data_IF_994585704645
#
_entry.id   IF_994585704645
#
_cell.length_a   1.000
_cell.length_b   1.000
_cell.length_c   1.000
_cell.angle_alpha   90.00
_cell.angle_beta   90.00
_cell.angle_gamma   90.00
#
_symmetry.space_group_name_H-M   'P 1'
#
loop_
_entity.id
_entity.type
_entity.pdbx_description
1 polymer ?
#
# COMPACT_ATOMS: atom_id res chain seq x y z
N UNK A 1 -85.69 29.36 -16.49
CA UNK A 1 -84.83 28.76 -18.14
C UNK A 1 -84.95 27.13 -17.11
N UNK A 2 -85.12 26.34 -18.03
CA UNK A 2 -85.38 25.56 -18.21
C UNK A 2 -83.85 23.87 -17.76
N UNK A 3 -84.09 22.94 -17.23
CA UNK A 3 -83.75 22.33 -17.00
C UNK A 3 -82.54 21.06 -17.76
N UNK A 4 -81.94 20.34 -16.78
CA UNK A 4 -81.38 18.94 -17.03
C UNK A 4 -80.37 18.98 -18.30
N UNK A 5 -79.09 18.20 -17.96
CA UNK A 5 -78.50 17.08 -19.30
C UNK A 5 -77.55 16.39 -18.46
N UNK A 6 -78.03 15.02 -18.06
CA UNK A 6 -77.65 13.79 -17.43
C UNK A 6 -77.85 13.04 -18.62
N UNK A 7 -75.90 12.76 -18.80
CA UNK A 7 -75.70 11.36 -19.92
C UNK A 7 -75.07 10.99 -19.39
N UNK A 8 -75.69 9.75 -19.46
CA UNK A 8 -74.68 8.32 -18.83
C UNK A 8 -74.30 7.63 -20.05
N UNK A 9 -73.39 6.45 -20.32
CA UNK A 9 -73.27 5.48 -21.19
C UNK A 9 -71.81 5.46 -21.25
N UNK A 10 -71.27 4.77 -20.42
CA UNK A 10 -70.95 3.21 -20.73
C UNK A 10 -70.05 2.93 -21.70
N UNK A 11 -68.68 2.32 -20.62
CA UNK A 11 -67.56 1.60 -21.62
C UNK A 11 -67.27 1.17 -23.21
N UNK A 12 -65.91 1.64 -23.56
CA UNK A 12 -64.92 0.47 -23.82
C UNK A 12 -63.78 0.78 -24.08
N UNK A 13 -63.31 -0.46 -23.41
CA UNK A 13 -61.65 -1.51 -23.41
C UNK A 13 -60.59 -0.61 -23.74
N UNK A 14 -60.06 -0.92 -22.26
CA UNK A 14 -58.66 -1.43 -22.79
C UNK A 14 -57.39 -0.75 -23.03
N UNK A 15 -56.21 -0.05 -22.67
CA UNK A 15 -54.96 -0.56 -22.57
C UNK A 15 -54.49 0.02 -21.52
N UNK A 16 -54.21 -0.05 -19.92
CA UNK A 16 -52.85 -0.62 -19.08
C UNK A 16 -51.85 -0.35 -19.46
N UNK A 17 -51.41 1.10 -20.00
CA UNK A 17 -49.79 1.15 -20.29
C UNK A 17 -49.19 1.14 -18.74
N UNK A 18 -48.80 0.31 -18.28
CA UNK A 18 -47.73 -0.60 -17.38
C UNK A 18 -46.65 0.17 -17.64
N UNK A 19 -46.17 1.29 -17.45
CA UNK A 19 -44.86 1.79 -17.64
C UNK A 19 -43.89 1.07 -16.85
N UNK A 20 -43.29 -0.14 -17.02
CA UNK A 20 -42.30 -0.98 -16.28
C UNK A 20 -40.88 0.07 -16.71
N UNK A 21 -41.05 0.81 -15.49
CA UNK A 21 -39.49 1.11 -15.14
C UNK A 21 -38.55 0.13 -14.59
N UNK A 22 -38.30 -0.37 -15.70
CA UNK A 22 -37.12 -1.56 -15.18
C UNK A 22 -35.97 -0.33 -15.37
N UNK A 23 -36.11 0.00 -13.83
CA UNK A 23 -34.39 0.79 -13.72
C UNK A 23 -33.58 -0.19 -13.74
N UNK A 24 -32.71 -0.43 -15.46
CA UNK A 24 -31.34 -1.66 -14.75
C UNK A 24 -30.21 -0.57 -14.41
N UNK A 25 -30.23 -0.63 -13.05
CA UNK A 25 -28.81 -0.38 -12.40
C UNK A 25 -28.04 -1.28 -13.16
N UNK A 26 -27.28 -1.13 -14.20
CA UNK A 26 -26.33 -1.83 -14.87
C UNK A 26 -25.54 -1.03 -13.88
N UNK A 27 -24.94 -1.68 -12.77
CA UNK A 27 -24.13 -1.89 -12.09
C UNK A 27 -22.22 -1.13 -13.01
N UNK A 28 -21.99 -0.19 -13.08
CA UNK A 28 -20.72 -0.42 -13.90
C UNK A 28 -19.83 -1.03 -13.10
N UNK A 29 -19.49 -2.64 -13.63
CA UNK A 29 -18.57 -3.58 -13.44
C UNK A 29 -17.31 -3.08 -13.54
N UNK A 30 -16.65 -1.84 -12.39
CA UNK A 30 -15.25 -1.76 -12.40
C UNK A 30 -14.46 -2.32 -13.15
N UNK A 31 -14.02 -1.89 -14.02
CA UNK A 31 -13.01 -2.73 -14.57
C UNK A 31 -11.47 -2.83 -14.19
N UNK A 32 -11.30 -4.07 -13.84
CA UNK A 32 -10.28 -4.43 -12.68
C UNK A 32 -10.16 -4.85 -11.33
N UNK A 33 -12.05 -4.88 -11.08
CA UNK A 33 -12.58 -5.98 -9.68
C UNK A 33 -12.44 -7.10 -10.03
N UNK A 34 -12.24 -8.10 -11.44
CA UNK A 34 -12.53 -9.18 -11.15
C UNK A 34 -11.51 -10.31 -10.22
N UNK A 35 -10.40 -9.76 -10.22
CA UNK A 35 -8.73 -10.09 -9.27
C UNK A 35 -8.43 -9.27 -8.09
N UNK A 36 -9.33 -8.51 -7.81
CA UNK A 36 -9.23 -8.05 -6.45
C UNK A 36 -9.27 -8.53 -5.09
N UNK A 37 -9.63 -9.77 -4.94
CA UNK A 37 -9.57 -10.80 -3.97
C UNK A 37 -8.13 -11.31 -3.64
N UNK A 38 -7.24 -11.27 -4.83
CA UNK A 38 -6.12 -11.36 -4.42
C UNK A 38 -4.80 -10.61 -3.30
N UNK A 39 -5.27 -9.16 -3.18
CA UNK A 39 -5.19 -8.41 -2.47
C UNK A 39 -5.43 -8.89 -0.72
N UNK A 40 -6.52 -9.59 -0.46
CA UNK A 40 -6.95 -10.23 0.61
C UNK A 40 -5.90 -11.33 1.41
N UNK A 41 -5.08 -11.94 0.36
CA UNK A 41 -3.73 -12.48 0.87
C UNK A 41 -2.56 -11.66 0.95
N UNK A 42 -2.49 -10.60 1.43
CA UNK A 42 -1.67 -9.31 1.88
C UNK A 42 -1.85 -9.79 3.51
N UNK A 43 -0.79 -10.23 4.42
CA UNK A 43 -0.05 -10.25 5.77
C UNK A 43 -0.19 -8.92 5.99
N UNK A 44 -0.93 -8.91 6.79
CA UNK A 44 -0.50 -7.66 7.61
C UNK A 44 0.58 -7.85 8.93
N UNK A 45 2.01 -7.00 8.65
CA UNK A 45 3.44 -7.55 9.41
C UNK A 45 3.47 -6.24 10.46
N UNK A 46 2.74 -6.22 10.77
CA UNK A 46 2.71 -4.74 12.17
C UNK A 46 3.50 -4.92 13.39
N UNK A 47 4.36 -4.25 13.69
CA UNK A 47 5.33 -4.24 14.24
C UNK A 47 4.87 -3.92 15.77
N UNK A 48 5.15 -4.58 16.52
CA UNK A 48 4.20 -4.39 18.40
C UNK A 48 4.62 -2.86 18.15
N UNK A 49 3.46 -1.80 19.02
CA UNK A 49 3.60 -0.46 19.18
C UNK A 49 4.53 -0.21 20.31
N UNK A 50 5.32 0.87 20.51
CA UNK A 50 6.00 1.43 21.73
C UNK A 50 6.97 0.41 21.45
N UNK A 51 7.81 -0.48 20.44
CA UNK A 51 8.98 -0.88 20.85
C UNK A 51 9.78 -0.25 19.72
N UNK A 52 10.99 -0.58 19.89
CA UNK A 52 12.30 -0.20 19.07
C UNK A 52 12.28 -1.03 17.84
N UNK A 53 11.97 -0.67 16.37
CA UNK A 53 12.37 -1.19 15.10
C UNK A 53 13.46 -0.86 14.61
N UNK A 54 14.80 -2.64 14.66
CA UNK A 54 16.03 -2.26 14.04
C UNK A 54 15.91 -3.10 13.01
N UNK A 55 16.20 -2.38 11.51
CA UNK A 55 16.87 -2.63 10.02
C UNK A 55 17.80 -3.27 10.28
N UNK A 56 18.40 -4.56 9.80
CA UNK A 56 19.46 -4.78 9.70
C UNK A 56 20.18 -5.08 8.03
N UNK A 57 20.92 -4.35 7.81
CA UNK A 57 21.24 -4.58 6.28
C UNK A 57 22.56 -5.71 6.39
N UNK A 58 22.80 -6.63 6.02
CA UNK A 58 24.07 -7.88 5.14
C UNK A 58 24.16 -7.69 3.72
N UNK A 59 25.30 -7.28 3.69
CA UNK A 59 25.98 -7.86 2.02
C UNK A 59 26.28 -8.85 1.30
N UNK A 60 24.76 -9.13 0.72
CA UNK A 60 24.55 -10.40 0.05
C UNK A 60 26.02 -11.01 -0.70
N UNK A 61 26.29 -12.38 -0.36
CA UNK A 61 27.97 -12.60 -0.69
C UNK A 61 29.02 -11.55 -0.98
N UNK A 62 29.20 -10.54 0.14
CA UNK A 62 29.95 -9.71 -0.06
C UNK A 62 31.81 -10.55 0.42
N UNK A 63 31.75 -11.42 0.16
CA UNK A 63 33.46 -12.35 -0.04
C UNK A 63 33.72 -12.37 -1.33
N UNK A 64 32.44 -12.45 -2.02
CA UNK A 64 33.08 -12.73 -3.33
C UNK A 64 32.90 -11.07 -4.38
N UNK A 65 31.89 -10.27 -3.87
CA UNK A 65 31.72 -8.83 -4.09
C UNK A 65 33.03 -8.47 -4.17
N UNK A 66 34.04 -8.51 -2.64
CA UNK A 66 34.94 -8.07 -1.99
C UNK A 66 36.40 -8.69 -2.90
N UNK A 67 36.45 -9.68 -3.60
CA UNK A 67 37.56 -10.58 -4.36
C UNK A 67 37.33 -9.80 -5.64
N UNK A 68 36.67 -9.77 -6.21
CA UNK A 68 36.15 -9.32 -7.27
C UNK A 68 36.78 -7.83 -8.21
N UNK A 69 36.28 -7.32 -6.43
CA UNK A 69 36.51 -5.55 -6.96
C UNK A 69 37.98 -5.18 -6.09
N UNK A 70 38.66 -6.22 -6.34
CA UNK A 70 39.80 -5.83 -5.31
C UNK A 70 39.68 -5.19 -3.82
N UNK A 71 39.36 -5.48 -2.96
CA UNK A 71 38.78 -4.65 -1.72
C UNK A 71 40.67 -4.83 -1.05
N UNK A 72 40.88 -4.20 -0.49
CA UNK A 72 42.35 -3.97 0.71
C UNK A 72 41.91 -4.58 1.40
N UNK A 73 42.93 -5.68 2.20
CA UNK A 73 42.91 -6.56 2.95
C UNK A 73 43.63 -6.01 4.38
N UNK A 74 43.37 -5.60 5.47
CA UNK A 74 41.82 -6.28 6.02
C UNK A 74 41.01 -5.16 5.74
N UNK A 75 41.08 -4.05 5.75
CA UNK A 75 39.61 -3.43 5.81
C UNK A 75 39.94 -2.66 5.11
N UNK A 76 39.20 -2.24 3.81
CA UNK A 76 39.30 -1.42 2.31
C UNK A 76 38.29 0.06 2.81
N UNK A 77 39.10 1.25 3.00
CA UNK A 77 38.83 2.20 3.67
C UNK A 77 37.30 2.56 2.71
N UNK A 78 37.80 2.89 1.00
CA UNK A 78 36.59 3.12 0.25
C UNK A 78 35.35 2.72 0.23
N UNK A 79 35.09 1.24 0.60
CA UNK A 79 34.37 0.24 0.73
C UNK A 79 33.13 1.27 2.18
N UNK A 80 33.97 1.27 3.24
CA UNK A 80 33.97 1.81 4.49
C UNK A 80 33.27 3.35 3.92
N UNK A 81 33.50 3.77 3.70
CA UNK A 81 33.27 5.56 3.50
C UNK A 81 31.70 5.41 2.25
N UNK A 82 32.08 4.14 1.62
CA UNK A 82 31.01 3.80 0.13
C UNK A 82 29.42 3.62 1.49
N UNK A 83 29.39 2.19 2.22
CA UNK A 83 28.65 2.26 3.13
C UNK A 83 28.22 3.16 4.23
N UNK A 84 28.93 4.16 4.86
CA UNK A 84 29.08 5.12 5.57
C UNK A 84 28.51 6.07 4.82
N UNK A 85 28.69 6.69 4.04
CA UNK A 85 27.60 7.81 3.11
C UNK A 85 26.20 7.18 2.54
N UNK A 86 25.90 5.68 2.05
CA UNK A 86 24.72 5.03 1.93
C UNK A 86 23.78 5.17 3.18
N UNK A 87 24.64 4.95 4.17
CA UNK A 87 23.93 4.89 5.71
C UNK A 87 23.05 6.60 6.24
N UNK A 88 24.21 7.05 5.77
CA UNK A 88 23.98 8.70 5.95
C UNK A 88 22.83 9.10 4.94
N UNK A 89 22.70 9.02 3.76
CA UNK A 89 21.42 9.10 3.01
C UNK A 89 20.55 8.43 3.41
N UNK A 90 20.47 7.30 3.85
CA UNK A 90 18.83 6.56 4.28
C UNK A 90 18.66 7.31 5.57
N UNK A 91 19.57 7.87 6.03
CA UNK A 91 18.98 8.50 7.58
C UNK A 91 19.07 10.34 6.79
N UNK A 92 19.02 10.75 6.13
CA UNK A 92 18.40 11.60 5.71
C UNK A 92 17.05 11.90 5.03
N UNK A 93 16.65 10.61 4.35
CA UNK A 93 15.72 10.06 3.41
C UNK A 93 14.72 9.88 3.92
N UNK A 94 14.84 9.19 5.15
CA UNK A 94 13.79 8.69 5.82
C UNK A 94 13.33 9.32 6.98
N UNK A 95 12.92 9.32 7.62
CA UNK A 95 12.64 9.98 8.84
C UNK A 95 12.23 8.67 10.34
N UNK A 96 12.56 9.20 11.34
CA UNK A 96 11.98 8.38 12.84
C UNK A 96 13.44 7.66 13.19
N UNK A 97 14.59 7.75 12.03
CA UNK A 97 15.53 6.62 12.64
C UNK A 97 16.43 7.63 13.87
N UNK A 98 16.41 7.40 14.45
CA UNK A 98 17.62 7.96 15.76
C UNK A 98 19.11 7.72 15.38
N UNK A 99 19.26 6.71 15.48
CA UNK A 99 20.82 5.96 15.31
C UNK A 99 21.01 4.77 14.27
N UNK A 100 22.07 4.59 13.40
CA UNK A 100 22.85 3.81 12.68
C UNK A 100 23.70 3.59 12.92
N UNK A 101 24.37 1.86 12.88
CA UNK A 101 25.64 1.60 13.46
C UNK A 101 26.21 0.56 12.07
N UNK A 102 27.12 0.70 11.74
CA UNK A 102 27.66 -0.14 10.81
C UNK A 102 28.99 -0.90 11.21
N UNK A 103 29.18 -1.86 10.31
CA UNK A 103 30.67 -2.72 10.29
C UNK A 103 30.91 -3.61 9.54
N UNK A 104 31.97 -3.38 9.13
CA UNK A 104 32.25 -4.69 7.92
C UNK A 104 31.24 -4.02 6.85
N UNK A 105 30.28 -4.70 6.57
CA UNK A 105 29.47 -5.07 5.44
C UNK A 105 28.27 -5.03 5.93
N UNK A 106 27.80 -5.34 6.99
CA UNK A 106 26.85 -4.59 7.68
C UNK A 106 25.84 -3.42 7.97
N UNK A 107 24.68 -3.01 8.16
CA UNK A 107 24.50 -1.55 8.88
C UNK A 107 22.74 -1.50 9.75
N UNK A 108 22.72 -1.49 10.78
CA UNK A 108 21.23 -1.52 11.74
C UNK A 108 21.33 0.09 11.85
N UNK A 109 19.88 0.14 11.53
CA UNK A 109 19.34 1.43 11.33
C UNK A 109 18.32 1.03 12.43
N UNK A 110 17.79 2.32 13.51
CA UNK A 110 17.30 1.77 14.66
C UNK A 110 16.13 3.32 14.95
N UNK A 111 14.84 2.85 14.58
CA UNK A 111 13.47 3.15 14.42
C UNK A 111 13.07 3.77 15.57
N UNK A 112 12.13 5.04 15.87
CA UNK A 112 11.90 5.66 17.56
C UNK A 112 10.66 4.27 17.70
N UNK A 113 10.62 4.81 19.04
CA UNK A 113 9.58 3.17 19.60
C UNK A 113 8.26 3.87 19.29
N UNK A 114 8.26 5.39 18.99
CA UNK A 114 6.92 6.12 18.99
C UNK A 114 6.57 5.91 17.09
N UNK A 115 7.91 5.64 16.64
CA UNK A 115 7.35 6.07 15.01
C UNK A 115 5.89 5.01 14.56
N UNK A 116 5.04 5.45 13.97
CA UNK A 116 3.81 4.87 13.19
C UNK A 116 4.23 5.08 11.50
N UNK A 117 5.64 5.31 11.36
CA UNK A 117 5.89 5.14 9.45
C UNK A 117 5.87 3.86 8.84
N UNK A 118 4.99 4.24 8.15
CA UNK A 118 4.28 3.24 7.13
C UNK A 118 3.13 2.20 8.00
N UNK A 119 2.54 2.70 8.80
CA UNK A 119 1.61 2.02 10.22
C UNK A 119 2.47 0.89 10.71
N UNK A 120 3.69 1.00 10.76
CA UNK A 120 5.09 0.22 11.86
C UNK A 120 4.80 -1.44 10.99
N UNK A 121 4.59 -1.68 9.34
CA UNK A 121 4.51 -2.73 8.85
C UNK A 121 6.04 -2.71 8.94
N UNK A 122 6.40 -4.06 8.66
CA UNK A 122 7.86 -4.96 8.41
C UNK A 122 8.09 -4.76 7.41
N UNK A 123 6.78 -5.33 5.87
CA UNK A 123 7.24 -5.32 4.98
C UNK A 123 6.28 -4.78 3.90
#
# INVERSE_FOLDING_TARGET
>A
MWTSCTVKVHDCLASTSATLKRCLRLGVAMAKSKFEYVRDFEADDTCLPQCWVVVRLDGRNFHRFAEKHNFAKPNDSRALHLMNKCAQTVMEELEDIVIAYGQSDEYSFVFRRKSNWFKRRAR
#
